data_IF_600678010995
#
_entry.id   IF_600678010995
#
_cell.length_a   1.000
_cell.length_b   1.000
_cell.length_c   1.000
_cell.angle_alpha   90.00
_cell.angle_beta   90.00
_cell.angle_gamma   90.00
#
_symmetry.space_group_name_H-M   'P 1'
#
loop_
_entity.id
_entity.type
_entity.pdbx_description
1 polymer ?
#
# COMPACT_ATOMS: atom_id res chain seq x y z
N UNK A 1 -35.61 9.33 -51.90
CA UNK A 1 -36.43 8.31 -51.32
C UNK A 1 -35.13 7.79 -51.16
N UNK A 2 -34.21 7.89 -49.67
CA UNK A 2 -33.41 6.86 -49.08
C UNK A 2 -33.50 7.36 -47.50
N UNK A 3 -33.56 7.10 -46.33
CA UNK A 3 -33.35 5.77 -45.96
C UNK A 3 -34.25 4.80 -44.41
N UNK A 4 -34.93 3.86 -45.14
CA UNK A 4 -35.28 3.21 -44.24
C UNK A 4 -35.08 2.20 -43.90
N UNK A 5 -33.72 1.57 -42.66
CA UNK A 5 -33.43 0.45 -42.28
C UNK A 5 -32.57 0.81 -41.22
N UNK A 6 -32.88 -0.19 -39.98
CA UNK A 6 -31.92 -0.74 -39.04
C UNK A 6 -31.82 0.35 -37.99
N UNK A 7 -33.15 0.22 -36.98
CA UNK A 7 -33.24 1.14 -35.94
C UNK A 7 -33.69 -0.51 -35.28
N UNK A 8 -32.88 -1.38 -35.49
CA UNK A 8 -32.58 -2.62 -34.21
C UNK A 8 -31.46 -2.82 -34.19
N UNK A 9 -31.00 -3.45 -32.73
CA UNK A 9 -29.73 -4.54 -32.39
C UNK A 9 -28.60 -3.26 -32.07
N UNK A 10 -28.57 -2.30 -31.14
CA UNK A 10 -27.87 -2.16 -30.32
C UNK A 10 -27.85 -1.80 -29.04
N UNK A 11 -28.98 -2.77 -28.32
CA UNK A 11 -29.24 -3.08 -26.97
C UNK A 11 -29.07 -3.66 -26.25
N UNK A 12 -28.65 -5.30 -26.89
CA UNK A 12 -28.32 -6.26 -25.83
C UNK A 12 -26.39 -7.18 -26.41
N UNK A 13 -25.65 -6.09 -25.47
CA UNK A 13 -24.26 -6.50 -25.67
C UNK A 13 -23.40 -6.39 -24.10
N UNK A 14 -23.54 -6.88 -23.48
CA UNK A 14 -22.65 -7.30 -22.38
C UNK A 14 -22.80 -6.18 -21.06
N UNK A 15 -23.51 -6.61 -20.01
CA UNK A 15 -23.00 -6.44 -18.91
C UNK A 15 -21.31 -6.53 -18.71
N UNK A 16 -20.41 -5.82 -18.47
CA UNK A 16 -19.29 -5.84 -18.29
C UNK A 16 -18.92 -5.52 -16.38
N UNK A 17 -19.79 -6.38 -15.59
CA UNK A 17 -19.28 -5.92 -14.45
C UNK A 17 -17.85 -5.83 -14.68
N UNK A 18 -17.35 -4.61 -14.48
CA UNK A 18 -16.10 -4.35 -13.99
C UNK A 18 -15.72 -4.31 -12.56
N UNK A 19 -15.74 -5.88 -12.25
CA UNK A 19 -15.22 -5.72 -11.12
C UNK A 19 -13.52 -5.59 -11.13
N UNK A 20 -13.42 -4.17 -10.50
CA UNK A 20 -12.58 -3.91 -10.69
C UNK A 20 -11.76 -4.56 -9.41
N UNK A 21 -11.27 -5.87 -9.41
CA UNK A 21 -10.04 -6.66 -8.97
C UNK A 21 -9.44 -5.65 -9.27
N UNK A 22 -8.74 -4.36 -8.57
CA UNK A 22 -7.08 -4.15 -8.54
C UNK A 22 -6.34 -5.26 -8.00
N UNK A 23 -6.01 -5.79 -9.39
CA UNK A 23 -5.23 -7.02 -9.31
C UNK A 23 -4.06 -6.37 -8.75
N UNK A 24 -3.57 -7.14 -7.13
CA UNK A 24 -2.09 -6.87 -6.74
C UNK A 24 -1.04 -6.95 -7.12
N UNK A 25 -0.54 -5.92 -7.51
CA UNK A 25 0.55 -5.60 -8.46
C UNK A 25 2.09 -6.44 -7.42
N UNK A 26 2.40 -7.31 -7.96
CA UNK A 26 3.58 -8.19 -7.41
C UNK A 26 4.31 -7.27 -6.75
N UNK A 27 4.80 -7.39 -5.68
CA UNK A 27 5.78 -6.43 -4.70
C UNK A 27 5.25 -5.47 -3.78
N UNK A 28 3.66 -4.91 -4.23
CA UNK A 28 3.38 -3.84 -3.62
C UNK A 28 2.87 -3.98 -2.21
N UNK A 29 3.64 -3.13 -1.29
CA UNK A 29 2.91 -3.15 0.00
C UNK A 29 2.00 -2.39 0.02
N UNK A 30 0.30 -2.87 0.60
CA UNK A 30 -0.32 -1.75 0.72
C UNK A 30 -0.76 -1.64 2.06
N UNK A 31 -0.77 -0.45 2.27
CA UNK A 31 -1.43 0.33 4.20
C UNK A 31 -2.69 -0.36 4.15
N UNK A 32 -3.11 -0.83 5.62
CA UNK A 32 -3.89 -1.71 6.30
C UNK A 32 -4.52 -1.20 7.63
N UNK A 33 -5.77 -0.61 7.85
CA UNK A 33 -5.73 -0.41 9.34
C UNK A 33 -6.60 -1.62 9.59
N UNK A 34 -5.37 -2.22 10.94
CA UNK A 34 -5.20 -3.50 11.22
C UNK A 34 -5.08 -3.46 12.23
N UNK A 35 -6.23 -3.39 13.73
CA UNK A 35 -6.43 -3.08 14.77
C UNK A 35 -5.62 -4.29 15.47
N UNK A 36 -6.07 -5.69 15.20
CA UNK A 36 -5.97 -6.75 16.02
C UNK A 36 -5.76 -7.67 15.06
N UNK A 37 -4.48 -8.77 15.34
CA UNK A 37 -3.37 -9.82 14.32
C UNK A 37 -4.16 -11.47 14.94
N UNK A 38 -5.44 -11.35 15.36
CA UNK A 38 -6.02 -12.57 15.74
C UNK A 38 -6.80 -13.36 14.88
N UNK A 39 -7.32 -12.81 13.60
CA UNK A 39 -8.65 -13.16 13.21
C UNK A 39 -8.26 -12.58 11.83
N UNK A 40 -7.47 -13.20 11.05
CA UNK A 40 -6.95 -12.98 9.87
C UNK A 40 -7.21 -14.06 8.68
N UNK A 41 -9.13 -14.07 8.06
CA UNK A 41 -8.75 -14.76 6.93
C UNK A 41 -8.40 -14.31 6.05
N UNK A 42 -8.02 -14.98 4.58
CA UNK A 42 -7.40 -15.06 3.70
C UNK A 42 -8.42 -13.77 3.30
N UNK A 43 -9.09 -14.01 3.00
CA UNK A 43 -10.67 -13.13 2.28
C UNK A 43 -10.92 -11.61 3.59
N UNK A 44 -10.44 -11.66 4.42
CA UNK A 44 -10.24 -10.44 5.20
C UNK A 44 -9.34 -9.19 4.69
N UNK A 45 -7.83 -10.15 4.54
CA UNK A 45 -6.47 -9.73 4.56
C UNK A 45 -6.82 -8.96 2.63
N UNK A 46 -7.36 -9.69 1.83
CA UNK A 46 -7.86 -9.62 0.54
C UNK A 46 -8.17 -7.68 0.58
N UNK A 47 -10.10 -8.31 1.26
CA UNK A 47 -10.35 -6.89 1.29
C UNK A 47 -9.92 -5.61 2.07
N UNK A 48 -9.41 -6.00 2.84
CA UNK A 48 -8.32 -4.77 3.85
C UNK A 48 -7.11 -4.03 2.27
N UNK A 49 -6.61 -4.95 1.61
CA UNK A 49 -5.66 -4.57 0.87
C UNK A 49 -6.72 -3.71 -0.30
N UNK A 50 -7.74 -4.45 -0.78
CA UNK A 50 -8.43 -4.09 -2.24
C UNK A 50 -9.00 -2.37 -1.45
N UNK A 51 -9.38 -2.26 -0.19
CA UNK A 51 -9.90 -1.22 0.48
C UNK A 51 -8.39 0.20 0.56
N UNK A 52 -7.00 -0.42 0.33
CA UNK A 52 -5.97 0.34 0.73
C UNK A 52 -6.03 1.84 -0.43
N UNK A 53 -5.80 2.53 0.03
CA UNK A 53 -5.81 3.92 -0.97
C UNK A 53 -4.17 4.26 -0.86
N UNK A 54 -3.70 3.09 -0.38
CA UNK A 54 -2.14 3.70 -0.32
C UNK A 54 -1.36 2.59 -1.01
N UNK A 55 -0.09 2.88 -1.72
CA UNK A 55 0.59 1.80 -2.02
C UNK A 55 2.19 1.95 -1.44
N UNK A 56 3.07 1.56 -1.37
CA UNK A 56 4.72 1.23 -1.28
C UNK A 56 5.18 0.22 -2.13
N UNK A 57 6.05 0.71 -2.98
CA UNK A 57 6.93 -0.06 -3.45
C UNK A 57 8.43 0.28 -3.14
N UNK A 58 9.08 -0.93 -2.17
CA UNK A 58 10.18 -0.73 -1.51
C UNK A 58 11.57 -1.96 -1.67
N UNK A 59 12.33 -1.25 -2.06
CA UNK A 59 13.55 -2.15 -2.12
C UNK A 59 14.26 -2.33 -1.16
N UNK A 60 14.22 -3.92 -0.26
CA UNK A 60 14.73 -3.90 1.06
C UNK A 60 16.11 -4.17 1.04
N UNK A 61 16.98 -3.84 -0.05
CA UNK A 61 18.18 -3.62 -0.10
C UNK A 61 19.15 -2.36 0.45
N UNK A 62 18.38 -1.36 0.22
CA UNK A 62 18.56 -0.13 0.02
C UNK A 62 17.79 0.69 0.66
N UNK A 63 16.85 0.49 0.81
CA UNK A 63 15.75 1.19 1.24
C UNK A 63 15.32 2.65 0.52
N UNK A 64 15.54 2.21 -0.88
CA UNK A 64 14.87 3.13 -1.73
C UNK A 64 13.22 3.12 -1.83
N UNK A 65 12.27 3.49 -1.97
CA UNK A 65 11.21 3.59 -1.78
C UNK A 65 10.29 4.71 -2.78
N UNK A 66 9.19 4.28 -3.83
CA UNK A 66 7.76 4.90 -4.67
C UNK A 66 6.75 4.12 -3.78
N UNK A 67 5.79 5.25 -4.16
CA UNK A 67 4.07 5.09 -3.29
C UNK A 67 3.43 5.76 -4.37
N UNK A 68 2.36 5.63 -4.11
CA UNK A 68 0.80 6.36 -4.22
C UNK A 68 0.08 6.79 -2.63
N UNK A 69 -0.42 8.08 -2.56
CA UNK A 69 -1.42 7.75 -1.50
C UNK A 69 -2.65 8.73 -1.77
N UNK A 70 -3.95 8.58 -2.33
CA UNK A 70 -5.23 9.04 -2.96
C UNK A 70 -4.98 9.03 -4.58
N UNK A 71 -4.04 8.85 -5.12
CA UNK A 71 -3.67 9.14 -6.38
C UNK A 71 -2.20 10.18 -6.52
N UNK A 72 -1.68 10.49 -5.04
CA UNK A 72 -1.04 11.43 -5.28
C UNK A 72 0.85 10.17 -5.22
N UNK A 73 1.36 10.70 -6.09
CA UNK A 73 2.41 10.09 -5.81
C UNK A 73 3.98 10.46 -4.96
N UNK A 74 4.76 9.67 -4.18
CA UNK A 74 5.75 10.21 -3.25
C UNK A 74 7.38 9.07 -3.61
N UNK A 75 7.99 9.53 -3.24
CA UNK A 75 9.09 8.65 -2.93
C UNK A 75 9.87 8.98 -1.85
N UNK A 76 11.03 8.16 -1.40
CA UNK A 76 11.89 8.78 -0.45
C UNK A 76 13.01 7.47 -0.40
N UNK A 77 13.75 8.00 0.51
CA UNK A 77 14.84 6.99 0.98
C UNK A 77 14.69 6.22 2.53
N UNK A 78 14.62 5.23 2.93
CA UNK A 78 14.76 4.85 4.13
C UNK A 78 16.15 4.59 4.49
N UNK A 79 17.16 5.48 5.15
CA UNK A 79 17.88 4.87 5.70
C UNK A 79 18.12 3.76 6.66
N UNK A 80 18.86 2.74 5.98
CA UNK A 80 18.60 1.50 6.76
C UNK A 80 19.87 0.93 7.70
N UNK A 81 19.55 1.51 9.08
CA UNK A 81 20.65 1.37 10.31
C UNK A 81 20.73 0.04 10.51
N UNK A 82 21.30 0.04 12.07
CA UNK A 82 21.47 -1.42 12.77
C UNK A 82 20.31 -2.19 12.67
N UNK A 83 20.80 -3.20 12.18
CA UNK A 83 19.75 -4.31 12.58
C UNK A 83 19.17 -4.49 13.95
N UNK A 84 17.81 -4.41 14.38
CA UNK A 84 17.81 -4.69 15.88
C UNK A 84 18.22 -6.40 16.08
N UNK A 85 18.53 -6.96 16.97
CA UNK A 85 18.58 -8.35 17.58
C UNK A 85 17.53 -8.61 17.93
N UNK A 86 16.57 -9.41 17.54
CA UNK A 86 14.93 -9.81 18.22
C UNK A 86 14.49 -11.19 17.13
N UNK A 87 13.45 -11.68 17.39
CA UNK A 87 12.49 -12.76 16.91
C UNK A 87 12.56 -12.47 14.87
N UNK A 88 12.60 -10.53 15.00
CA UNK A 88 12.34 -10.73 13.69
C UNK A 88 13.12 -9.71 13.25
N UNK A 89 13.22 -9.63 12.18
CA UNK A 89 14.99 -8.66 11.38
C UNK A 89 13.87 -7.41 11.31
N UNK A 90 14.33 -6.17 12.30
CA UNK A 90 14.01 -5.01 12.38
C UNK A 90 15.09 -4.10 12.11
N UNK A 91 14.87 -3.13 11.27
CA UNK A 91 15.99 -2.33 11.34
C UNK A 91 15.25 -0.52 11.63
N UNK A 92 16.50 0.18 12.38
CA UNK A 92 16.71 1.52 13.00
C UNK A 92 16.71 2.47 11.18
N UNK A 93 15.61 3.45 11.12
CA UNK A 93 15.28 3.42 9.94
C UNK A 93 15.68 5.40 10.47
N UNK A 94 16.19 6.09 9.21
CA UNK A 94 16.09 7.41 9.20
C UNK A 94 15.74 8.01 7.95
N UNK A 95 14.02 8.23 8.26
CA UNK A 95 13.41 9.01 6.70
C UNK A 95 14.04 10.26 5.39
N UNK A 96 14.74 9.80 4.77
CA UNK A 96 14.66 10.89 3.66
C UNK A 96 13.12 11.24 3.07
N UNK A 97 12.44 11.97 3.06
CA UNK A 97 11.11 11.68 2.13
C UNK A 97 11.36 12.69 0.81
N UNK A 98 11.42 12.88 -0.18
CA UNK A 98 10.70 13.30 -1.77
C UNK A 98 9.91 13.33 -2.16
N UNK A 99 9.09 14.26 -2.39
CA UNK A 99 7.73 13.59 -2.95
C UNK A 99 7.15 15.22 -4.17
N UNK A 100 7.19 15.04 -5.20
CA UNK A 100 6.10 15.96 -6.38
C UNK A 100 4.87 16.15 -6.01
N UNK A 101 4.48 17.16 -5.27
CA UNK A 101 2.54 17.59 -5.11
C UNK A 101 2.62 18.16 -6.30
N UNK A 102 1.94 16.94 -7.88
CA UNK A 102 1.35 17.60 -8.78
C UNK A 102 0.28 18.72 -8.32
N UNK A 103 0.05 20.23 -7.91
CA UNK A 103 -0.99 21.21 -7.43
C UNK A 103 -1.23 21.18 -6.19
N UNK A 104 -1.95 22.31 -6.16
CA UNK A 104 -1.71 22.88 -5.19
C UNK A 104 -3.27 22.59 -4.07
N UNK A 105 -3.25 21.17 -4.00
CA UNK A 105 -4.25 20.49 -3.32
C UNK A 105 -2.99 20.55 -1.93
N UNK A 106 -4.05 21.38 -1.02
CA UNK A 106 -3.96 20.70 0.82
C UNK A 106 -4.67 19.55 1.40
N UNK A 107 -4.00 18.57 0.88
CA UNK A 107 -4.77 16.98 1.14
C UNK A 107 -4.17 16.77 2.46
N UNK A 108 -4.59 17.53 3.80
CA UNK A 108 -4.56 16.91 5.00
C UNK A 108 -4.10 15.57 5.38
N UNK A 109 -4.74 14.39 4.54
CA UNK A 109 -4.72 13.35 4.19
C UNK A 109 -3.42 12.82 3.77
N UNK A 110 -2.64 13.10 2.91
CA UNK A 110 -1.47 13.01 2.52
C UNK A 110 -0.61 14.16 3.70
N UNK A 111 -0.33 15.15 4.11
CA UNK A 111 0.41 15.69 4.64
C UNK A 111 0.49 14.71 6.19
N UNK A 112 -0.59 14.44 6.66
CA UNK A 112 -0.69 13.35 7.67
C UNK A 112 0.21 12.07 7.47
N UNK A 113 0.39 11.69 6.80
CA UNK A 113 0.80 10.04 5.99
C UNK A 113 2.00 10.54 6.29
N UNK A 114 2.30 11.18 5.12
CA UNK A 114 3.77 11.50 4.53
C UNK A 114 4.42 11.95 6.02
N UNK A 115 4.05 12.80 6.65
CA UNK A 115 4.38 13.62 8.40
C UNK A 115 4.76 11.66 9.11
N UNK A 116 4.23 11.37 9.59
CA UNK A 116 4.33 10.21 9.75
C UNK A 116 4.98 8.53 9.14
N UNK A 117 4.96 8.91 7.92
CA UNK A 117 6.57 8.30 7.20
C UNK A 117 8.06 9.27 7.51
N UNK A 118 7.85 10.27 7.49
CA UNK A 118 9.36 11.35 8.16
C UNK A 118 9.52 10.87 9.45
N UNK A 119 8.67 10.40 10.06
CA UNK A 119 8.37 10.09 11.45
C UNK A 119 9.25 8.85 11.76
N UNK A 120 9.19 7.92 11.26
CA UNK A 120 9.25 6.74 11.70
C UNK A 120 10.87 6.33 11.72
N UNK A 121 10.91 5.88 12.92
CA UNK A 121 12.23 4.52 13.23
C UNK A 121 12.85 3.61 13.73
N UNK A 122 11.41 2.91 13.55
CA UNK A 122 11.88 1.20 13.47
C UNK A 122 11.23 0.98 12.01
N UNK A 123 11.54 -0.54 11.32
CA UNK A 123 11.09 -1.19 10.39
C UNK A 123 11.44 -2.13 10.60
N UNK A 124 10.21 -2.96 10.68
CA UNK A 124 10.08 -3.99 10.62
C UNK A 124 9.37 -5.13 9.70
N UNK A 125 10.44 -6.15 8.99
CA UNK A 125 9.62 -7.15 7.83
C UNK A 125 9.51 -8.62 8.26
N UNK A 126 8.01 -9.02 8.71
CA UNK A 126 7.82 -10.01 8.90
C UNK A 126 7.51 -10.83 7.44
N UNK A 127 8.21 -11.75 6.92
CA UNK A 127 8.43 -12.70 5.66
C UNK A 127 7.20 -13.81 5.91
N UNK A 128 6.82 -14.45 7.31
CA UNK A 128 6.25 -15.37 6.92
C UNK A 128 5.01 -15.24 8.12
N UNK A 129 4.42 -13.98 8.29
CA UNK A 129 3.90 -13.91 9.16
C UNK A 129 2.17 -14.05 9.29
N UNK A 130 1.35 -14.31 8.01
CA UNK A 130 0.15 -15.17 7.89
C UNK A 130 -0.11 -15.65 6.90
N UNK A 131 -1.12 -16.92 7.39
CA UNK A 131 -1.50 -17.34 6.39
C UNK A 131 -0.69 -18.48 5.64
N UNK A 132 0.11 -19.27 6.21
CA UNK A 132 1.10 -20.21 5.79
C UNK A 132 1.81 -19.48 4.93
N UNK A 133 2.26 -18.22 5.43
CA UNK A 133 3.64 -17.40 4.54
C UNK A 133 2.94 -16.99 3.26
N UNK A 134 1.44 -16.86 2.50
CA UNK A 134 1.25 -16.61 1.62
C UNK A 134 1.31 -15.23 1.72
N UNK A 135 1.51 -14.42 2.78
CA UNK A 135 1.42 -12.61 3.10
C UNK A 135 2.88 -12.67 3.82
N UNK A 136 3.51 -11.03 3.54
CA UNK A 136 4.45 -10.58 4.09
C UNK A 136 3.91 -9.57 4.75
N UNK A 137 4.03 -9.06 5.77
CA UNK A 137 4.13 -7.83 6.52
C UNK A 137 5.42 -6.51 6.52
N UNK A 138 4.84 -5.32 6.86
CA UNK A 138 6.03 -4.38 6.29
C UNK A 138 5.11 -3.53 7.98
N UNK A 139 6.24 -3.59 9.01
CA UNK A 139 5.42 -2.45 9.99
C UNK A 139 6.79 -1.15 10.52
N UNK A 140 5.80 -0.11 10.21
CA UNK A 140 6.55 1.34 10.31
C UNK A 140 6.59 1.53 12.06
N UNK A 141 6.92 1.95 12.41
CA UNK A 141 6.91 1.99 13.75
C UNK A 141 7.40 3.99 14.03
N UNK A 142 6.45 4.58 14.48
CA UNK A 142 6.57 5.70 14.50
C UNK A 142 6.83 6.51 15.81
N UNK A 143 7.70 7.53 16.48
CA UNK A 143 7.78 8.55 17.22
C UNK A 143 6.47 8.83 17.98
N UNK A 144 6.24 8.44 18.98
CA UNK A 144 5.14 9.75 19.99
C UNK A 144 3.51 8.61 19.07
N UNK A 145 3.66 7.71 18.12
CA UNK A 145 2.07 7.74 17.33
C UNK A 145 2.29 6.16 17.14
N UNK A 146 1.32 5.73 17.13
CA UNK A 146 0.39 4.56 16.29
C UNK A 146 1.22 3.76 15.39
N UNK A 147 2.18 2.69 15.15
CA UNK A 147 2.66 2.19 13.98
C UNK A 147 1.69 2.44 12.72
N UNK A 148 2.42 2.29 11.53
CA UNK A 148 2.03 1.67 9.99
C UNK A 148 2.11 0.27 9.52
N UNK A 149 0.75 -0.44 9.23
CA UNK A 149 0.78 -1.68 8.79
C UNK A 149 0.75 -1.66 7.32
N UNK A 150 1.63 -2.26 6.89
CA UNK A 150 1.49 -2.88 4.94
C UNK A 150 1.86 -4.21 5.00
N UNK A 151 0.30 -5.03 4.06
CA UNK A 151 0.60 -6.04 3.80
C UNK A 151 1.40 -6.20 2.39
N UNK A 152 1.89 -7.21 1.77
CA UNK A 152 2.60 -7.82 0.76
C UNK A 152 1.65 -9.39 0.14
N UNK A 153 1.07 -9.38 -0.89
CA UNK A 153 1.04 -10.78 -1.42
C UNK A 153 2.57 -11.28 -2.03
N UNK A 154 2.38 -12.87 -1.64
CA UNK A 154 3.36 -13.26 -1.94
C UNK A 154 3.64 -14.10 -3.56
#
# INVERSE_FOLDING_TARGET
MKYTLLLAIVLFGSSCSMKNYSQMKPNSYYLVDIVDFEDFSEVILEKAVNKSKATLLLNEENGDFTGQLNGIAFSGNLELGKTSSGFVKGFYVATQLGYLQSGSHDDKSFDAFTSKLANAKRLYFYNNALIDGKWAVLEISIEGDSKMMFLKKK
#
